data_IF_934065633096
#
_entry.id   IF_934065633096
#
_cell.length_a   1.000
_cell.length_b   1.000
_cell.length_c   1.000
_cell.angle_alpha   90.00
_cell.angle_beta   90.00
_cell.angle_gamma   90.00
#
_symmetry.space_group_name_H-M   'P 1'
#
loop_
_entity.id
_entity.type
_entity.pdbx_description
1 polymer ?
#
# COMPACT_ATOMS: atom_id res chain seq x y z
N UNK A 1 14.56 5.43 -27.02
CA UNK A 1 16.12 5.76 -26.78
C UNK A 1 17.21 4.89 -26.69
N UNK A 2 18.33 5.67 -26.95
CA UNK A 2 19.50 4.54 -27.02
C UNK A 2 20.04 3.54 -26.05
N UNK A 3 20.42 2.76 -26.28
CA UNK A 3 20.42 1.53 -25.45
C UNK A 3 21.90 1.94 -24.63
N UNK A 4 21.79 1.93 -23.13
CA UNK A 4 23.41 2.64 -22.84
C UNK A 4 24.45 1.89 -23.68
N UNK A 5 24.62 0.68 -24.06
CA UNK A 5 25.70 -0.01 -24.54
C UNK A 5 25.97 0.48 -25.74
N UNK A 6 25.27 1.15 -26.60
CA UNK A 6 25.06 2.14 -28.18
C UNK A 6 25.63 3.26 -28.13
N UNK A 7 25.94 4.13 -26.38
CA UNK A 7 25.71 5.15 -25.93
C UNK A 7 27.38 5.36 -26.42
N UNK A 8 27.46 6.87 -27.59
CA UNK A 8 29.00 6.89 -27.65
C UNK A 8 29.45 7.81 -27.24
N UNK A 9 30.41 7.26 -26.66
CA UNK A 9 31.29 8.21 -24.99
C UNK A 9 32.03 9.50 -25.81
N UNK A 10 32.13 10.33 -25.35
CA UNK A 10 32.13 11.52 -26.37
C UNK A 10 33.13 12.83 -25.40
N UNK A 11 34.38 13.12 -25.09
CA UNK A 11 34.87 13.81 -24.00
C UNK A 11 34.60 14.88 -24.22
N UNK A 12 34.62 15.74 -25.85
CA UNK A 12 33.88 16.87 -26.34
C UNK A 12 32.91 17.07 -25.99
N UNK A 13 31.59 16.21 -25.60
CA UNK A 13 30.25 16.49 -25.44
C UNK A 13 29.93 16.26 -23.95
N UNK A 14 30.88 16.66 -23.42
CA UNK A 14 30.92 16.95 -21.63
C UNK A 14 30.86 17.66 -21.37
N UNK A 15 29.87 18.93 -20.74
CA UNK A 15 30.12 19.91 -20.12
C UNK A 15 31.28 20.26 -18.93
N UNK A 16 32.10 21.31 -19.42
CA UNK A 16 32.80 21.50 -18.13
C UNK A 16 32.41 21.80 -16.47
N UNK A 17 31.46 22.44 -16.64
CA UNK A 17 30.67 22.28 -15.22
C UNK A 17 30.67 20.74 -14.63
N UNK A 18 30.49 20.01 -15.23
CA UNK A 18 30.73 18.78 -14.75
C UNK A 18 29.31 17.96 -14.33
N UNK A 19 28.69 16.83 -13.63
CA UNK A 19 27.34 16.31 -13.83
C UNK A 19 27.38 16.45 -12.21
N UNK A 20 25.88 17.61 -11.88
CA UNK A 20 25.09 17.28 -10.85
C UNK A 20 24.75 16.25 -10.37
N UNK A 21 25.19 15.32 -9.93
CA UNK A 21 24.23 14.59 -8.87
C UNK A 21 23.30 14.49 -7.84
N UNK A 22 22.16 13.96 -8.32
CA UNK A 22 20.85 13.92 -7.91
C UNK A 22 20.47 12.84 -7.17
N UNK A 23 20.47 12.97 -5.86
CA UNK A 23 19.74 11.18 -5.11
C UNK A 23 18.42 10.92 -5.31
N UNK A 24 17.35 12.37 -5.64
CA UNK A 24 16.44 12.04 -5.73
C UNK A 24 15.61 11.65 -7.29
N UNK A 25 16.70 11.84 -8.29
CA UNK A 25 16.10 11.73 -9.92
C UNK A 25 16.98 10.24 -9.95
N UNK A 26 17.89 9.74 -9.01
CA UNK A 26 18.66 8.33 -9.22
C UNK A 26 17.51 7.76 -8.47
N UNK A 27 16.77 7.64 -7.43
CA UNK A 27 15.48 7.07 -6.71
C UNK A 27 14.29 6.74 -7.75
N UNK A 28 13.87 8.05 -8.37
CA UNK A 28 12.99 7.73 -9.38
C UNK A 28 13.41 7.02 -10.27
N UNK A 29 14.63 6.89 -11.28
CA UNK A 29 15.05 5.61 -11.70
C UNK A 29 15.27 4.79 -11.50
N UNK A 30 15.92 4.45 -10.11
CA UNK A 30 14.99 3.15 -9.83
C UNK A 30 13.78 2.81 -9.31
N UNK A 31 12.88 3.23 -8.80
CA UNK A 31 11.53 2.92 -9.02
C UNK A 31 10.59 2.88 -10.40
N UNK A 32 11.23 3.27 -11.42
CA UNK A 32 10.81 3.10 -13.03
C UNK A 32 11.07 1.85 -13.73
N UNK A 33 12.77 1.40 -12.77
CA UNK A 33 13.06 -0.23 -13.57
C UNK A 33 12.40 -1.43 -12.20
N UNK A 34 12.32 -0.75 -11.38
CA UNK A 34 11.77 -1.60 -10.32
C UNK A 34 9.94 -2.16 -10.31
N UNK A 35 9.72 -0.73 -10.75
CA UNK A 35 7.65 -0.94 -10.95
C UNK A 35 7.56 -2.14 -12.28
N UNK A 36 8.27 -2.21 -12.97
CA UNK A 36 8.62 -2.85 -14.36
C UNK A 36 8.98 -4.40 -14.19
N UNK A 37 9.56 -4.85 -12.95
CA UNK A 37 9.64 -6.28 -12.24
C UNK A 37 8.56 -6.87 -12.23
N UNK A 38 8.65 -7.94 -12.08
CA UNK A 38 7.57 -8.89 -11.95
C UNK A 38 7.50 -9.56 -10.24
N UNK A 39 6.61 -9.64 -9.98
CA UNK A 39 6.75 -9.71 -8.22
C UNK A 39 7.72 -10.68 -8.21
N UNK A 40 8.01 -11.72 -8.58
CA UNK A 40 8.76 -12.77 -8.29
C UNK A 40 10.14 -12.70 -8.19
N UNK A 41 10.58 -11.23 -9.32
CA UNK A 41 12.05 -10.98 -9.64
C UNK A 41 12.20 -9.95 -8.00
N UNK A 42 11.15 -9.57 -8.07
CA UNK A 42 11.25 -8.22 -6.66
C UNK A 42 11.52 -8.91 -5.31
N UNK A 43 10.60 -10.50 -5.55
CA UNK A 43 10.91 -11.36 -4.47
C UNK A 43 11.96 -11.74 -4.05
N UNK A 44 12.53 -12.37 -5.33
CA UNK A 44 14.13 -12.90 -5.59
C UNK A 44 15.38 -11.95 -4.87
N UNK A 45 15.15 -10.66 -5.55
CA UNK A 45 15.90 -9.93 -4.94
C UNK A 45 16.12 -9.36 -3.75
N UNK A 46 15.20 -9.37 -3.38
CA UNK A 46 14.58 -8.60 -1.54
C UNK A 46 15.03 -9.71 -0.83
N UNK A 47 14.71 -10.74 -1.39
CA UNK A 47 15.18 -12.13 -0.30
C UNK A 47 16.63 -12.28 -0.71
N UNK A 48 17.49 -12.01 -1.51
CA UNK A 48 19.03 -12.29 -1.58
C UNK A 48 19.62 -10.92 -0.97
N UNK A 49 18.95 -9.77 -0.97
CA UNK A 49 19.45 -8.52 -0.16
C UNK A 49 19.46 -8.92 1.34
N UNK A 50 17.73 -8.91 1.19
CA UNK A 50 17.06 -9.80 3.32
C UNK A 50 18.79 -10.40 4.06
N UNK A 51 19.24 -11.45 2.92
CA UNK A 51 19.74 -12.63 3.26
C UNK A 51 21.26 -11.97 4.03
N UNK A 52 21.80 -10.88 3.30
CA UNK A 52 22.68 -10.01 3.68
C UNK A 52 22.25 -9.33 4.74
N UNK A 53 21.61 -8.34 4.60
CA UNK A 53 21.23 -7.27 5.62
C UNK A 53 20.21 -7.50 6.47
N UNK A 54 19.56 -7.92 6.41
CA UNK A 54 18.37 -7.83 7.42
C UNK A 54 17.41 -9.62 7.75
N UNK A 55 18.00 -10.58 8.11
CA UNK A 55 18.63 -11.88 7.87
C UNK A 55 16.91 -12.35 8.94
N UNK A 56 16.69 -11.16 9.57
CA UNK A 56 15.00 -11.87 10.52
C UNK A 56 14.01 -11.58 9.15
N UNK A 57 13.93 -10.52 8.28
CA UNK A 57 13.68 -10.15 7.92
C UNK A 57 13.05 -11.49 6.22
N UNK A 58 14.55 -12.16 6.07
CA UNK A 58 15.04 -13.23 4.67
C UNK A 58 14.01 -14.24 5.52
N UNK A 59 14.23 -14.96 6.97
CA UNK A 59 13.65 -15.60 7.38
C UNK A 59 11.78 -15.78 7.25
N UNK A 60 11.52 -14.77 7.41
CA UNK A 60 9.65 -14.22 7.14
C UNK A 60 9.40 -14.38 5.94
N UNK A 61 10.40 -13.70 5.02
CA UNK A 61 10.21 -14.08 3.59
C UNK A 61 10.24 -15.79 2.75
N UNK A 62 10.95 -15.85 3.39
CA UNK A 62 11.27 -17.85 2.93
C UNK A 62 9.92 -18.47 3.75
N UNK A 63 9.82 -17.86 4.99
CA UNK A 63 8.53 -19.29 5.14
C UNK A 63 7.34 -18.97 5.05
N UNK A 64 7.08 -17.37 4.44
CA UNK A 64 5.63 -17.07 3.32
C UNK A 64 5.92 -16.47 2.81
N UNK A 65 6.47 -17.30 1.43
CA UNK A 65 7.01 -16.74 -0.02
C UNK A 65 5.53 -16.54 -0.68
N UNK A 66 4.55 -16.93 -0.59
CA UNK A 66 3.24 -16.73 -1.05
C UNK A 66 2.82 -15.37 -0.77
N UNK A 67 2.18 -15.54 -0.10
CA UNK A 67 2.36 -14.02 0.95
C UNK A 67 2.64 -12.52 0.34
N UNK A 68 4.39 -12.97 0.40
CA UNK A 68 4.96 -11.71 -0.11
C UNK A 68 4.42 -11.92 -1.65
N UNK A 69 4.92 -12.62 -2.38
CA UNK A 69 4.69 -12.55 -3.74
C UNK A 69 3.36 -11.94 -4.09
N UNK A 70 2.26 -12.54 -3.29
CA UNK A 70 1.00 -11.55 -4.00
C UNK A 70 0.95 -10.66 -3.31
N UNK A 71 1.75 -9.79 -2.16
CA UNK A 71 1.75 -8.51 -1.60
C UNK A 71 2.76 -7.53 -2.62
N UNK A 72 3.55 -8.24 -3.57
CA UNK A 72 4.25 -7.40 -3.97
C UNK A 72 3.85 -7.30 -5.55
N UNK A 73 2.82 -8.18 -5.70
CA UNK A 73 1.96 -8.30 -7.39
C UNK A 73 1.02 -7.26 -6.93
N UNK A 74 0.59 -6.55 -6.03
CA UNK A 74 -0.28 -5.36 -6.12
C UNK A 74 0.07 -4.48 -6.79
N UNK A 75 -0.79 -4.09 -8.15
CA UNK A 75 -0.62 -2.77 -8.68
C UNK A 75 0.97 -2.97 -9.62
N UNK A 76 1.47 -4.10 -9.85
CA UNK A 76 2.06 -4.24 -10.72
C UNK A 76 1.35 -5.03 -12.57
N UNK A 77 2.42 -5.11 -13.27
CA UNK A 77 2.12 -5.99 -14.42
C UNK A 77 0.71 -4.87 -14.95
N UNK A 78 0.09 -3.99 -14.55
CA UNK A 78 -0.75 -3.14 -15.67
C UNK A 78 -0.06 -1.78 -16.71
N UNK A 79 -0.55 -1.45 -16.94
CA UNK A 79 -0.24 -0.02 -18.05
C UNK A 79 0.22 1.40 -16.57
N UNK A 80 0.38 1.40 -15.79
CA UNK A 80 0.32 2.34 -14.71
C UNK A 80 0.58 1.54 -13.44
N UNK A 81 1.82 0.96 -13.72
CA UNK A 81 2.31 -0.08 -12.39
C UNK A 81 3.02 0.84 -11.12
N UNK A 82 2.85 0.93 -10.05
CA UNK A 82 2.72 1.64 -8.75
C UNK A 82 4.53 1.77 -8.74
N UNK A 83 5.32 2.90 -8.39
CA UNK A 83 6.44 3.02 -7.89
C UNK A 83 6.64 3.56 -6.77
N UNK A 84 6.30 2.21 -5.95
CA UNK A 84 6.61 2.83 -4.62
C UNK A 84 8.28 2.35 -3.87
N UNK A 85 8.33 1.25 -4.83
CA UNK A 85 9.89 0.39 -3.99
C UNK A 85 11.08 1.18 -5.12
N UNK A 86 12.09 1.95 -4.50
CA UNK A 86 13.32 2.16 -5.14
C UNK A 86 14.27 1.03 -5.33
N UNK A 87 14.30 0.89 -3.95
CA UNK A 87 15.05 0.04 -2.85
C UNK A 87 15.18 -1.12 -2.38
N UNK A 88 15.57 -2.08 -2.11
CA UNK A 88 15.46 -3.75 -1.02
C UNK A 88 15.11 -3.33 0.09
N UNK A 89 15.71 -2.33 0.67
CA UNK A 89 15.43 -2.11 2.01
C UNK A 89 13.78 -1.40 2.14
N UNK A 90 13.45 -0.97 1.39
CA UNK A 90 12.28 -0.23 1.63
C UNK A 90 11.03 -1.23 1.57
N UNK A 91 11.59 -2.56 0.95
CA UNK A 91 10.14 -3.42 0.78
C UNK A 91 9.44 -3.58 1.90
N UNK A 92 10.21 -3.91 3.40
CA UNK A 92 10.03 -4.23 4.53
C UNK A 92 9.11 -3.36 4.77
N UNK A 93 9.46 -1.51 4.97
CA UNK A 93 8.65 -0.92 5.06
C UNK A 93 7.62 -0.57 3.71
N UNK A 94 7.15 -1.39 2.97
CA UNK A 94 5.78 -1.30 1.99
C UNK A 94 5.10 -2.17 2.54
N UNK A 95 5.58 -3.64 2.46
CA UNK A 95 4.41 -4.51 2.84
C UNK A 95 4.53 -5.52 4.53
N UNK A 96 5.37 -5.03 4.94
CA UNK A 96 5.83 -5.52 6.59
C UNK A 96 4.71 -6.02 7.21
N UNK A 97 3.75 -4.81 7.15
CA UNK A 97 2.55 -5.39 7.89
C UNK A 97 1.06 -6.64 7.70
N UNK A 98 1.77 -7.03 5.99
CA UNK A 98 1.27 -8.15 6.08
C UNK A 98 2.24 -9.57 7.13
N UNK A 99 3.35 -9.25 7.68
CA UNK A 99 3.70 -10.39 8.76
C UNK A 99 2.98 -9.71 10.27
N UNK A 100 2.57 -10.77 11.13
CA UNK A 100 2.17 -10.70 12.18
C UNK A 100 3.44 -9.89 13.51
N UNK A 101 4.75 -10.47 12.89
CA UNK A 101 5.91 -9.90 13.36
C UNK A 101 6.07 -8.36 13.19
N UNK A 102 5.80 -7.44 12.49
CA UNK A 102 6.02 -6.27 11.72
C UNK A 102 4.82 -5.55 11.41
N UNK A 103 3.22 -5.97 12.54
CA UNK A 103 2.50 -5.14 12.59
C UNK A 103 2.77 -4.44 13.53
N UNK A 104 2.66 -2.60 13.29
CA UNK A 104 2.84 -2.46 13.85
C UNK A 104 1.35 -0.92 13.50
N UNK A 105 0.49 -0.65 14.98
CA UNK A 105 0.03 0.98 14.29
C UNK A 105 0.77 2.01 14.53
N UNK A 106 1.21 2.31 13.58
CA UNK A 106 1.87 3.43 12.66
C UNK A 106 1.64 5.19 12.92
N UNK A 107 0.56 5.08 12.45
CA UNK A 107 -0.55 6.19 11.70
C UNK A 107 -1.54 6.12 12.68
N UNK A 108 -1.97 7.30 12.85
CA UNK A 108 -3.48 7.06 14.42
C UNK A 108 -4.46 7.93 12.78
N UNK A 109 -5.59 7.53 13.47
CA UNK A 109 -6.76 8.37 12.49
C UNK A 109 -6.87 9.84 13.30
N UNK A 110 -7.17 10.90 12.45
CA UNK A 110 -6.61 12.20 13.01
C UNK A 110 -7.72 12.29 13.72
N UNK A 111 -7.93 13.28 15.18
CA UNK A 111 -8.25 13.52 16.20
C UNK A 111 -9.84 14.35 15.78
N UNK A 112 -9.60 14.95 14.25
CA UNK A 112 -10.85 15.24 14.04
C UNK A 112 -12.65 14.55 13.84
N UNK A 113 -11.64 13.44 13.69
CA UNK A 113 -12.72 12.39 13.73
C UNK A 113 -13.04 11.61 15.26
N UNK A 114 -14.52 11.45 15.41
CA UNK A 114 -15.34 11.27 16.78
C UNK A 114 -14.79 9.55 16.62
N UNK A 115 -14.08 9.42 17.63
CA UNK A 115 -13.95 7.89 18.42
C UNK A 115 -14.56 6.64 18.41
N UNK A 116 -16.31 7.47 18.32
CA UNK A 116 -17.49 6.68 18.22
C UNK A 116 -17.63 6.69 16.81
N UNK A 117 -17.48 7.19 15.72
CA UNK A 117 -18.24 6.91 14.53
C UNK A 117 -16.65 5.52 13.80
N UNK A 118 -15.27 6.16 14.72
CA UNK A 118 -14.40 4.79 14.23
C UNK A 118 -14.39 3.36 14.88
N UNK A 119 -15.54 3.56 15.90
CA UNK A 119 -15.58 2.75 16.52
C UNK A 119 -16.87 2.11 15.41
N UNK A 120 -17.76 2.62 15.69
CA UNK A 120 -18.88 1.76 14.72
C UNK A 120 -18.52 1.41 13.45
N UNK A 121 -17.86 2.55 12.44
CA UNK A 121 -17.66 1.91 10.97
C UNK A 121 -16.58 1.05 10.93
N UNK A 122 -15.36 0.57 12.39
CA UNK A 122 -14.76 -0.58 11.89
C UNK A 122 -15.91 -1.76 12.76
N UNK A 123 -16.67 -1.76 13.40
CA UNK A 123 -17.80 -2.60 13.97
C UNK A 123 -18.69 -3.29 13.07
N UNK A 124 -19.59 -2.38 12.34
CA UNK A 124 -20.07 -2.23 11.01
C UNK A 124 -19.81 -3.63 9.66
N UNK A 125 -18.35 -2.80 9.65
CA UNK A 125 -17.16 -3.71 8.61
C UNK A 125 -17.36 -5.12 9.13
N UNK A 126 -17.24 -5.25 9.95
CA UNK A 126 -16.55 -6.79 10.70
C UNK A 126 -17.97 -7.95 10.61
N UNK A 127 -19.12 -7.06 10.44
CA UNK A 127 -20.79 -8.23 9.84
C UNK A 127 -20.61 -7.92 9.27
N UNK A 128 -20.43 -7.11 7.96
CA UNK A 128 -20.97 -7.20 6.35
C UNK A 128 -19.77 -8.06 6.00
N UNK A 129 -18.63 -7.99 6.24
CA UNK A 129 -16.78 -8.01 5.78
C UNK A 129 -17.26 -9.34 5.05
N UNK A 130 -17.44 -10.30 3.59
CA UNK A 130 -16.94 -11.33 3.08
C UNK A 130 -15.17 -11.09 2.37
N UNK A 131 -14.60 -11.94 2.02
CA UNK A 131 -13.53 -12.37 1.72
C UNK A 131 -14.12 -12.54 0.00
N UNK A 132 -14.65 -12.88 -0.05
CA UNK A 132 -15.74 -13.45 -1.16
C UNK A 132 -16.14 -12.63 -2.09
N UNK A 133 -16.42 -11.31 -2.08
CA UNK A 133 -16.71 -9.93 -2.32
C UNK A 133 -15.92 -10.11 -3.55
N UNK A 134 -16.47 -9.78 -4.34
CA UNK A 134 -15.81 -8.66 -5.84
C UNK A 134 -15.10 -7.20 -4.74
N UNK A 135 -14.33 -6.58 -5.98
CA UNK A 135 -13.82 -5.52 -5.62
C UNK A 135 -15.27 -4.12 -5.37
N UNK A 136 -16.16 -4.72 -6.54
CA UNK A 136 -17.20 -3.59 -6.36
C UNK A 136 -18.29 -3.44 -5.39
N UNK A 137 -18.90 -4.82 -5.29
CA UNK A 137 -19.40 -5.20 -4.05
C UNK A 137 -18.35 -5.04 -2.41
N UNK A 138 -17.43 -5.39 -2.40
CA UNK A 138 -16.86 -4.56 -1.67
C UNK A 138 -16.63 -3.41 -1.17
N UNK A 139 -16.67 -2.25 -2.19
CA UNK A 139 -16.43 -1.22 -1.91
C UNK A 139 -18.31 -0.54 -1.47
N UNK A 140 -18.95 -1.01 -1.96
CA UNK A 140 -20.33 -0.84 -2.21
C UNK A 140 -20.60 -0.94 -0.44
N UNK A 141 -20.37 -2.44 0.00
CA UNK A 141 -20.72 -2.43 1.64
C UNK A 141 -20.08 -1.00 2.33
N UNK A 142 -18.65 -0.61 1.75
CA UNK A 142 -18.37 0.29 2.69
C UNK A 142 -19.04 1.81 2.26
N UNK A 143 -19.31 1.74 1.18
CA UNK A 143 -20.46 3.12 1.12
C UNK A 143 -21.52 3.09 1.70
N UNK A 144 -22.25 2.45 1.89
CA UNK A 144 -23.58 2.09 2.75
C UNK A 144 -23.06 2.61 4.31
N UNK A 145 -22.45 1.78 4.95
CA UNK A 145 -21.27 2.12 5.64
C UNK A 145 -21.20 3.73 6.14
N UNK A 146 -20.88 4.29 5.18
CA UNK A 146 -20.53 5.92 5.21
C UNK A 146 -22.17 6.50 5.48
N UNK A 147 -23.03 6.34 4.29
CA UNK A 147 -24.11 6.39 4.47
C UNK A 147 -24.90 6.69 5.40
N UNK A 148 -24.85 5.27 6.26
CA UNK A 148 -25.22 4.92 7.48
C UNK A 148 -24.95 5.94 8.70
N UNK A 149 -23.70 6.17 8.50
CA UNK A 149 -23.08 6.71 9.60
C UNK A 149 -22.67 8.63 9.59
N UNK A 150 -23.51 8.65 8.22
CA UNK A 150 -23.62 10.48 8.00
C UNK A 150 -22.39 10.76 7.20
N UNK A 151 -21.85 9.74 6.41
CA UNK A 151 -20.69 10.29 6.01
C UNK A 151 -21.29 9.92 4.19
N UNK A 152 -20.81 10.94 3.57
CA UNK A 152 -21.46 11.23 1.81
C UNK A 152 -20.68 9.46 1.35
N UNK A 153 -21.42 9.14 0.41
CA UNK A 153 -21.11 7.32 0.24
C UNK A 153 -20.31 7.99 -1.37
N UNK A 154 -20.51 9.04 -2.07
CA UNK A 154 -19.37 9.32 -2.32
C UNK A 154 -18.31 11.26 -2.84
N UNK A 155 -17.07 10.72 -2.62
CA UNK A 155 -16.33 11.79 -2.52
C UNK A 155 -16.92 13.38 -3.11
N UNK A 156 -17.64 13.11 -4.21
CA UNK A 156 -18.35 13.93 -5.18
C UNK A 156 -19.27 14.73 -4.16
N UNK A 157 -20.07 13.98 -3.30
CA UNK A 157 -21.52 14.57 -2.96
C UNK A 157 -20.76 15.66 -1.70
N UNK A 158 -19.85 14.95 -1.21
CA UNK A 158 -19.36 15.96 -0.19
C UNK A 158 -18.73 16.90 -0.35
N UNK A 159 -18.56 17.03 -1.62
CA UNK A 159 -17.47 18.22 -1.81
C UNK A 159 -18.70 19.27 -2.78
N UNK A 160 -19.88 18.88 -2.96
CA UNK A 160 -20.83 20.04 -3.27
C UNK A 160 -21.78 20.27 -2.11
N UNK A 161 -21.74 19.58 -0.81
CA UNK A 161 -22.40 19.63 0.44
C UNK A 161 -21.67 19.54 1.71
N UNK A 162 -20.59 20.15 1.63
CA UNK A 162 -19.58 19.62 3.08
C UNK A 162 -20.13 19.47 3.98
N UNK A 163 -21.20 20.85 4.59
CA UNK A 163 -21.97 20.86 5.62
C UNK A 163 -23.13 19.81 5.84
N UNK A 164 -23.29 19.10 5.21
CA UNK A 164 -24.24 18.26 5.26
C UNK A 164 -23.61 16.65 6.31
N UNK A 165 -22.54 16.61 5.61
CA UNK A 165 -21.82 15.01 5.73
C UNK A 165 -20.73 15.27 6.95
N UNK A 166 -20.22 14.42 7.80
CA UNK A 166 -19.62 14.59 8.46
C UNK A 166 -18.54 14.42 7.69
N UNK A 167 -18.21 13.72 6.15
CA UNK A 167 -16.95 13.30 5.90
C UNK A 167 -17.30 12.46 4.85
N UNK A 168 -16.68 11.89 4.15
CA UNK A 168 -16.95 10.59 2.87
C UNK A 168 -16.28 9.49 2.93
N UNK A 169 -16.64 8.63 1.75
CA UNK A 169 -16.21 7.02 2.11
C UNK A 169 -14.99 6.81 2.20
N UNK A 170 -13.95 7.89 1.60
CA UNK A 170 -12.66 7.73 1.63
C UNK A 170 -12.47 7.70 3.23
N UNK A 171 -12.78 8.35 4.37
CA UNK A 171 -12.48 8.83 5.64
C UNK A 171 -12.63 7.50 6.28
N UNK A 172 -13.73 6.65 6.35
CA UNK A 172 -14.09 5.57 6.49
C UNK A 172 -13.30 4.67 5.79
N UNK A 173 -13.00 4.38 4.20
CA UNK A 173 -11.82 3.79 3.65
C UNK A 173 -10.37 3.66 4.38
N UNK A 174 -10.16 5.04 5.21
CA UNK A 174 -8.77 5.11 6.11
C UNK A 174 -8.95 4.85 7.10
N UNK A 175 -10.15 4.77 8.07
CA UNK A 175 -9.98 3.64 9.38
C UNK A 175 -10.18 2.73 9.16
N UNK A 176 -10.34 2.01 8.22
CA UNK A 176 -10.29 0.51 8.02
C UNK A 176 -8.67 0.34 7.51
N UNK A 177 -8.41 1.21 6.85
CA UNK A 177 -6.68 1.10 6.34
C UNK A 177 -5.67 0.96 7.63
N UNK A 178 -5.73 2.21 8.08
CA UNK A 178 -5.20 2.21 9.56
C UNK A 178 -5.55 1.12 10.18
N UNK A 179 -7.00 0.80 10.83
CA UNK A 179 -6.56 -0.68 11.62
C UNK A 179 -6.03 -1.67 11.22
N UNK A 180 -5.81 -2.15 9.48
CA UNK A 180 -5.63 -3.39 9.18
C UNK A 180 -4.06 -3.12 8.70
N UNK A 181 -4.04 -2.19 8.21
CA UNK A 181 -2.46 -2.04 8.30
C UNK A 181 -1.30 -1.66 8.80
N UNK A 182 -1.82 -0.54 10.09
CA UNK A 182 -1.11 -0.11 10.48
C UNK A 182 -1.03 1.41 10.60
N UNK A 183 -1.55 1.45 9.42
CA UNK A 183 -0.47 3.08 7.93
C UNK A 183 -1.90 3.61 7.32
N UNK A 184 -1.62 4.94 7.78
CA UNK A 184 -2.40 5.91 6.49
C UNK A 184 -2.56 5.55 5.04
N UNK A 185 -1.45 5.01 4.74
CA UNK A 185 -0.91 4.83 3.08
C UNK A 185 -0.64 3.29 2.95
N UNK A 186 -0.96 2.67 2.41
CA UNK A 186 -0.90 1.40 2.07
C UNK A 186 -1.18 1.12 0.83
N UNK A 187 -0.64 -0.01 -0.35
CA UNK A 187 -1.82 -0.82 -0.86
C UNK A 187 -3.00 -0.69 -1.73
N UNK A 188 -2.75 -1.07 -2.21
CA UNK A 188 -4.92 -1.14 -2.50
C UNK A 188 -5.45 -2.70 -1.18
N UNK A 189 -6.21 -1.67 -0.73
CA UNK A 189 -6.93 -2.09 0.44
C UNK A 189 -7.84 -3.53 0.12
N UNK A 190 -8.44 -3.50 -0.95
CA UNK A 190 -9.39 -4.68 -1.73
C UNK A 190 -8.07 -6.01 -1.90
N UNK A 191 -7.12 -5.90 -2.56
CA UNK A 191 -6.18 -6.49 -2.53
C UNK A 191 -5.38 -6.87 -1.20
N UNK A 192 -5.19 -6.29 -0.60
CA UNK A 192 -4.63 -6.69 1.07
C UNK A 192 -5.41 -7.19 1.93
N UNK A 193 -6.50 -7.13 2.04
CA UNK A 193 -7.30 -7.98 2.77
C UNK A 193 -8.10 -9.33 2.09
N UNK A 194 -7.67 -9.31 0.87
CA UNK A 194 -8.06 -10.73 0.65
C UNK A 194 -6.57 -11.47 0.65
N UNK A 195 -5.60 -11.17 0.78
CA UNK A 195 -4.57 -11.40 0.87
C UNK A 195 -4.25 -12.08 2.57
N UNK A 196 -4.31 -10.71 3.08
CA UNK A 196 -4.44 -11.22 4.80
C UNK A 196 -5.84 -12.53 5.53
N UNK A 197 -6.34 -12.15 4.28
CA UNK A 197 -8.32 -13.38 4.78
C UNK A 197 -8.75 -12.60 5.53
N UNK A 198 -9.73 -13.16 6.13
CA UNK A 198 -11.11 -12.77 7.07
C UNK A 198 -10.70 -12.63 8.36
N UNK A 199 -9.64 -13.84 8.52
CA UNK A 199 -9.37 -13.89 10.43
C UNK A 199 -8.54 -13.46 10.64
N UNK A 200 -7.18 -13.02 10.07
CA UNK A 200 -6.40 -11.07 10.37
C UNK A 200 -6.89 -10.30 9.96
N UNK A 201 -7.86 -9.66 9.02
CA UNK A 201 -8.68 -8.38 8.92
C UNK A 201 -9.17 -8.43 9.95
N UNK A 202 -10.40 -9.64 10.96
CA UNK A 202 -11.57 -9.06 11.89
C UNK A 202 -10.90 -9.13 13.09
N UNK A 203 -9.35 -10.03 13.34
CA UNK A 203 -8.84 -9.72 14.37
C UNK A 203 -7.75 -8.46 14.77
N UNK A 204 -7.90 -7.96 13.67
CA UNK A 204 -6.95 -6.54 13.67
C UNK A 204 -7.65 -5.47 13.65
N UNK A 205 -8.71 -5.23 13.12
CA UNK A 205 -10.01 -4.36 13.43
C UNK A 205 -10.67 -4.72 14.51
N UNK A 206 -10.90 -5.70 15.52
CA UNK A 206 -11.40 -5.84 16.68
C UNK A 206 -10.43 -5.06 18.21
N UNK A 207 -9.14 -4.90 17.40
CA UNK A 207 -8.03 -5.10 18.23
C UNK A 207 -7.37 -3.20 18.62
N UNK A 208 -8.01 -2.96 17.51
CA UNK A 208 -7.63 -0.91 16.99
C UNK A 208 -8.76 -0.74 17.94
#
# INVERSE_FOLDING_TARGET
ATPFRDFPFSIKKMAVAGCLFDFDKLNDVAKNVVCRMSAEEVYDNTLSWAKTYDPDFAKVLEREPETAKAALAIGRGGAKPRKDIGRWDEVKGYMGFMFDEYFELIDEIPEKFSKDDVRAALTKYTEVYDEKDDQTTWFDKIKAIAAELGYAPETKLWKKNPDEYKGHVGDISMFLRVAVTGKASSPDMYEVMRILGRGKVVSRIKAY
#
